data_IF_308299470086
#
_entry.id   IF_308299470086
#
_cell.length_a   1.000
_cell.length_b   1.000
_cell.length_c   1.000
_cell.angle_alpha   90.00
_cell.angle_beta   90.00
_cell.angle_gamma   90.00
#
_symmetry.space_group_name_H-M   'P 1'
#
loop_
_entity.id
_entity.type
_entity.pdbx_description
1 polymer ?
#
# COMPACT_ATOMS: atom_id res chain seq x y z
N UNK A 1 -15.95 -7.76 0.74
CA UNK A 1 -14.53 -8.38 0.10
C UNK A 1 -13.81 -9.58 1.36
N UNK A 2 -13.19 -10.83 1.16
CA UNK A 2 -12.62 -11.44 2.21
C UNK A 2 -11.23 -11.50 1.88
N UNK A 3 -10.66 -11.42 3.21
CA UNK A 3 -9.12 -11.44 3.30
C UNK A 3 -8.34 -12.35 2.08
N UNK A 4 -9.45 -13.24 2.35
CA UNK A 4 -8.63 -14.56 0.92
C UNK A 4 -8.36 -13.65 -0.41
N UNK A 5 -9.57 -12.90 -1.20
CA UNK A 5 -9.49 -12.30 -2.03
C UNK A 5 -9.04 -10.95 -2.66
N UNK A 6 -8.09 -10.57 -1.38
CA UNK A 6 -7.52 -9.21 -1.34
C UNK A 6 -6.47 -8.74 -2.20
N UNK A 7 -5.55 -10.25 -2.55
CA UNK A 7 -4.76 -10.30 -3.25
C UNK A 7 -4.61 -10.59 -4.95
N UNK A 8 -6.11 -10.96 -4.76
CA UNK A 8 -6.81 -11.33 -6.11
C UNK A 8 -7.06 -10.03 -6.71
N UNK A 9 -7.97 -8.96 -5.96
CA UNK A 9 -8.25 -8.24 -6.41
C UNK A 9 -7.33 -6.99 -6.57
N UNK A 10 -6.04 -6.69 -5.66
CA UNK A 10 -5.38 -5.71 -6.08
C UNK A 10 -4.45 -5.90 -7.18
N UNK A 11 -4.33 -7.21 -7.78
CA UNK A 11 -3.42 -7.56 -8.86
C UNK A 11 -4.49 -7.62 -10.04
N UNK A 12 -5.34 -8.01 -10.29
CA UNK A 12 -6.42 -8.22 -11.31
C UNK A 12 -5.73 -7.20 -12.65
N UNK A 13 -5.07 -6.25 -12.71
CA UNK A 13 -5.21 -5.32 -14.02
C UNK A 13 -3.66 -5.23 -14.09
N UNK A 14 -2.99 -6.49 -13.19
CA UNK A 14 -1.51 -6.62 -13.71
C UNK A 14 -1.13 -7.85 -14.93
N UNK A 15 -0.93 -7.74 -16.02
CA UNK A 15 -0.60 -8.69 -16.86
C UNK A 15 0.42 -8.89 -17.33
N UNK A 16 1.40 -8.00 -16.65
CA UNK A 16 2.90 -8.03 -17.20
C UNK A 16 3.59 -7.51 -15.70
N UNK A 17 4.17 -8.08 -15.49
CA UNK A 17 5.00 -7.61 -13.98
C UNK A 17 6.45 -6.90 -14.03
N UNK A 18 7.24 -6.43 -13.88
CA UNK A 18 8.25 -6.00 -13.66
C UNK A 18 8.53 -7.00 -12.16
N UNK A 19 7.51 -6.37 -11.15
CA UNK A 19 7.79 -6.79 -9.92
C UNK A 19 6.89 -7.80 -10.02
N UNK A 20 6.64 -9.06 -8.75
CA UNK A 20 5.86 -9.59 -8.32
C UNK A 20 5.29 -9.24 -6.69
N UNK A 21 4.60 -9.21 -6.41
CA UNK A 21 3.42 -8.54 -5.35
C UNK A 21 3.52 -10.02 -4.80
N UNK A 22 3.87 -9.49 -3.41
CA UNK A 22 2.71 -9.93 -2.32
C UNK A 22 2.67 -9.22 -1.32
N UNK A 23 1.47 -9.86 -0.75
CA UNK A 23 0.57 -8.86 0.18
C UNK A 23 0.72 -9.31 1.99
N UNK A 24 0.81 -8.47 2.57
CA UNK A 24 1.44 -9.16 4.19
C UNK A 24 -0.54 -9.53 4.83
N UNK A 25 -0.94 -10.10 5.93
CA UNK A 25 -2.20 -9.94 6.30
C UNK A 25 -2.24 -8.95 6.92
N UNK A 26 -1.91 -8.18 7.45
CA UNK A 26 -1.86 -6.76 8.12
C UNK A 26 -2.59 -6.22 6.79
N UNK A 27 -1.94 -6.21 5.79
CA UNK A 27 -2.55 -5.60 4.29
C UNK A 27 -3.98 -5.84 3.95
N UNK A 28 -4.13 -7.44 4.04
CA UNK A 28 -5.11 -7.91 3.22
C UNK A 28 -6.74 -7.39 4.46
N UNK A 29 -5.83 -7.07 6.00
CA UNK A 29 -7.18 -7.20 6.58
C UNK A 29 -7.47 -5.34 6.48
N UNK A 30 -6.59 -4.67 5.96
CA UNK A 30 -6.52 -2.91 6.11
C UNK A 30 -7.49 -2.51 4.44
N UNK A 31 -6.87 -3.76 3.58
CA UNK A 31 -8.14 -3.17 2.36
C UNK A 31 -9.52 -3.54 2.84
N UNK A 32 -9.81 -4.79 3.90
CA UNK A 32 -10.97 -5.33 3.84
C UNK A 32 -12.02 -4.23 4.57
N UNK A 33 -11.06 -3.83 5.45
CA UNK A 33 -11.54 -2.75 6.08
C UNK A 33 -12.01 -0.83 5.45
N UNK A 34 -10.88 -0.93 4.18
CA UNK A 34 -11.16 -0.11 3.34
C UNK A 34 -12.56 -0.27 2.53
N UNK A 35 -12.50 -1.13 2.28
CA UNK A 35 -13.63 -1.64 1.40
C UNK A 35 -15.03 -1.04 2.14
N UNK A 36 -14.93 -1.68 3.57
CA UNK A 36 -15.95 -1.73 3.96
C UNK A 36 -16.52 -0.06 4.83
N UNK A 37 -15.54 0.92 4.24
CA UNK A 37 -15.47 2.13 4.35
C UNK A 37 -15.97 2.73 3.62
N UNK A 38 -16.30 2.24 2.56
CA UNK A 38 -16.81 2.55 1.38
C UNK A 38 -15.80 3.20 0.64
N UNK A 39 -14.50 3.45 0.72
CA UNK A 39 -13.40 3.72 0.02
C UNK A 39 -13.44 2.95 -0.92
N UNK A 40 -12.99 3.85 -2.22
CA UNK A 40 -12.77 3.28 -3.55
C UNK A 40 -11.85 2.54 -3.72
N UNK A 41 -11.34 0.73 -4.05
CA UNK A 41 -10.30 0.34 -3.86
C UNK A 41 -9.74 -0.17 -5.09
N UNK A 42 -10.30 0.45 -6.28
CA UNK A 42 -10.37 0.84 -7.51
C UNK A 42 -8.65 1.64 -7.44
N UNK A 43 -9.01 2.75 -6.41
CA UNK A 43 -8.19 3.54 -6.70
C UNK A 43 -6.41 2.93 -6.00
N UNK A 44 -6.64 2.31 -4.85
CA UNK A 44 -5.43 1.77 -4.82
C UNK A 44 -5.14 -0.13 -5.71
N UNK A 45 -5.86 -0.23 -6.28
CA UNK A 45 -5.62 -1.47 -7.56
C UNK A 45 -4.80 -0.41 -8.60
N UNK A 46 -5.60 0.82 -8.89
CA UNK A 46 -4.56 1.55 -9.81
C UNK A 46 -2.99 1.44 -9.37
N UNK A 47 -2.66 2.12 -8.19
CA UNK A 47 -1.38 2.33 -7.73
C UNK A 47 -0.21 1.24 -7.93
N UNK A 48 -1.12 0.36 -7.15
CA UNK A 48 -0.80 -1.32 -7.18
C UNK A 48 -0.32 -1.42 -8.76
N UNK A 49 -0.92 -1.18 -9.81
CA UNK A 49 -0.92 -1.91 -11.37
C UNK A 49 0.39 -0.97 -11.73
N UNK A 50 0.04 0.52 -11.24
CA UNK A 50 2.04 1.02 -11.93
C UNK A 50 2.75 0.91 -10.77
N UNK A 51 2.81 0.19 -9.92
CA UNK A 51 3.77 -0.29 -8.67
C UNK A 51 4.60 -1.53 -9.54
N UNK A 52 3.89 -2.21 -9.72
CA UNK A 52 4.39 -3.43 -10.58
C UNK A 52 4.62 -3.76 -11.72
N UNK A 53 4.25 -2.76 -12.36
CA UNK A 53 4.58 -2.67 -13.89
C UNK A 53 5.92 -1.57 -14.23
N UNK A 54 6.06 -0.77 -13.57
CA UNK A 54 7.06 0.55 -13.73
C UNK A 54 7.86 0.57 -12.53
N UNK A 55 7.68 0.45 -10.91
CA UNK A 55 8.39 0.29 -10.01
C UNK A 55 8.62 1.71 -9.56
N UNK A 56 7.91 2.50 -10.08
CA UNK A 56 7.77 3.89 -8.70
C UNK A 56 6.25 4.60 -9.15
N UNK A 57 5.91 5.19 -8.79
CA UNK A 57 4.57 6.04 -9.16
C UNK A 57 4.82 7.23 -9.54
N UNK A 58 4.21 8.21 -10.37
CA UNK A 58 3.84 9.03 -10.37
C UNK A 58 4.06 10.12 -9.17
N UNK A 59 4.55 11.67 -9.40
CA UNK A 59 4.27 12.42 -8.54
C UNK A 59 3.31 12.75 -7.37
N UNK A 60 2.49 12.70 -7.99
CA UNK A 60 0.48 13.09 -7.77
C UNK A 60 0.67 12.30 -6.65
N UNK A 61 1.46 10.83 -6.74
CA UNK A 61 0.94 9.96 -5.26
C UNK A 61 1.83 10.79 -4.54
N UNK A 62 2.80 11.62 -4.58
CA UNK A 62 3.61 11.54 -3.48
C UNK A 62 5.01 11.06 -2.92
N UNK A 63 5.39 9.82 -3.92
CA UNK A 63 5.77 8.61 -3.30
C UNK A 63 6.94 9.15 -2.64
N UNK A 64 7.28 8.38 -1.13
CA UNK A 64 9.13 9.03 -0.76
C UNK A 64 9.62 7.79 0.19
N UNK A 65 10.57 7.99 0.46
CA UNK A 65 10.83 6.79 1.31
C UNK A 65 10.97 7.23 2.84
N UNK A 66 10.40 5.72 3.72
CA UNK A 66 10.48 5.81 5.35
C UNK A 66 11.27 5.77 5.48
N UNK A 67 11.87 6.77 7.22
CA UNK A 67 12.71 6.95 7.61
C UNK A 67 12.91 6.12 8.66
N UNK A 68 14.46 5.97 9.69
CA UNK A 68 14.57 5.62 10.83
C UNK A 68 14.63 4.11 10.63
N UNK A 69 13.79 3.71 11.42
CA UNK A 69 13.89 1.80 11.78
C UNK A 69 12.89 1.44 10.66
N UNK A 70 12.18 2.19 9.45
CA UNK A 70 11.84 1.67 8.59
C UNK A 70 12.27 2.31 7.25
N UNK A 71 13.71 2.27 7.29
CA UNK A 71 14.37 1.89 5.94
C UNK A 71 13.79 1.39 4.90
N UNK A 72 13.67 1.69 3.73
CA UNK A 72 13.81 0.23 2.77
C UNK A 72 11.85 0.18 2.33
N UNK A 73 11.69 1.04 3.36
CA UNK A 73 10.04 0.86 3.10
C UNK A 73 9.59 2.44 2.56
N UNK A 74 8.45 2.63 1.54
CA UNK A 74 8.34 3.29 0.57
C UNK A 74 6.58 3.97 1.15
N UNK A 75 6.06 4.78 0.81
CA UNK A 75 5.26 5.52 1.18
C UNK A 75 4.34 6.75 0.11
N UNK A 76 3.24 6.45 -0.02
CA UNK A 76 2.53 6.78 -0.78
C UNK A 76 1.21 7.64 -0.50
N UNK A 77 0.20 8.42 -1.53
CA UNK A 77 -1.03 8.95 -0.90
C UNK A 77 -1.84 8.37 -2.06
N UNK A 78 -2.80 7.43 -1.79
CA UNK A 78 -4.15 7.21 -2.77
C UNK A 78 -4.94 8.56 -2.66
N UNK A 79 -4.80 9.24 -1.27
CA UNK A 79 -5.61 10.59 -1.56
C UNK A 79 -5.32 10.86 -0.26
N UNK A 80 -5.21 12.10 -0.04
CA UNK A 80 -4.57 13.30 0.80
C UNK A 80 -4.50 12.31 2.01
N UNK A 81 -5.31 11.27 3.08
CA UNK A 81 -5.30 11.04 4.48
C UNK A 81 -5.44 9.45 3.87
N UNK A 82 -5.32 8.86 2.92
CA UNK A 82 -5.11 7.50 2.62
C UNK A 82 -4.10 6.94 1.91
N UNK A 83 -2.75 6.43 2.88
CA UNK A 83 -1.48 5.99 2.71
C UNK A 83 -1.73 4.79 1.85
N UNK A 84 -0.69 4.22 1.33
CA UNK A 84 -0.15 2.81 0.39
C UNK A 84 1.30 2.86 1.30
N UNK A 85 1.53 2.24 2.28
CA UNK A 85 2.77 1.62 2.03
C UNK A 85 3.39 0.15 1.95
N UNK A 86 5.09 0.21 1.00
CA UNK A 86 5.36 -0.66 0.60
C UNK A 86 6.77 -1.08 0.88
N UNK A 87 7.16 -2.11 0.35
CA UNK A 87 8.80 -2.20 0.40
C UNK A 87 9.15 -3.18 -0.66
N UNK A 88 10.01 -2.56 -1.43
CA UNK A 88 10.18 -3.31 -2.75
C UNK A 88 11.84 -3.91 -2.34
N UNK A 89 11.72 -5.19 -2.68
CA UNK A 89 12.90 -6.25 -1.99
C UNK A 89 13.96 -5.96 -3.45
N UNK A 90 14.82 -5.83 -2.90
CA UNK A 90 16.41 -5.98 -3.62
C UNK A 90 15.86 -6.14 -5.25
N UNK A 91 17.10 -7.08 -5.50
CA UNK A 91 17.25 -7.82 -7.36
C UNK A 91 16.10 -8.66 -7.37
N UNK A 92 15.54 -9.09 -6.79
CA UNK A 92 14.35 -9.98 -7.35
C UNK A 92 13.10 -9.08 -7.89
N UNK A 93 13.07 -7.58 -7.58
CA UNK A 93 11.89 -6.92 -7.79
C UNK A 93 10.57 -7.19 -7.07
N UNK A 94 10.69 -7.79 -6.26
CA UNK A 94 9.50 -8.15 -5.52
C UNK A 94 8.61 -7.00 -4.34
N UNK A 95 7.47 -6.35 -4.92
CA UNK A 95 6.78 -5.50 -3.96
C UNK A 95 6.54 -5.97 -3.06
N UNK A 96 6.53 -5.82 -1.54
CA UNK A 96 5.84 -6.66 -0.49
C UNK A 96 4.74 -5.28 0.15
N UNK A 97 3.82 -5.52 -0.21
CA UNK A 97 2.95 -4.48 0.46
C UNK A 97 2.66 -4.71 1.53
N UNK A 98 2.74 -3.73 2.88
CA UNK A 98 2.78 -4.07 4.07
C UNK A 98 1.29 -3.64 4.68
N UNK A 99 0.78 -2.54 4.26
CA UNK A 99 0.28 -1.81 4.94
C UNK A 99 -0.90 -0.65 4.30
N UNK A 100 -2.32 -0.09 4.03
CA UNK A 100 -2.99 0.81 3.86
C UNK A 100 -3.78 1.57 4.81
N UNK A 101 -4.21 2.66 4.85
CA UNK A 101 -5.19 3.16 5.55
C UNK A 101 -5.25 4.62 5.92
N UNK A 102 -5.76 5.26 6.52
CA UNK A 102 -6.18 6.83 6.71
C UNK A 102 -5.38 7.08 8.15
N UNK A 103 -5.52 8.66 8.20
CA UNK A 103 -5.02 9.03 9.57
C UNK A 103 -6.35 9.84 10.22
N UNK A 104 -7.53 9.16 9.69
CA UNK A 104 -8.81 9.66 10.15
C UNK A 104 -8.79 8.83 11.70
N UNK A 105 -9.21 9.84 12.63
CA UNK A 105 -9.50 9.08 14.08
C UNK A 105 -10.52 7.69 13.73
N UNK A 106 -11.77 7.89 12.63
CA UNK A 106 -12.44 6.92 12.57
C UNK A 106 -12.28 5.63 11.65
N UNK A 107 -10.95 5.45 11.26
CA UNK A 107 -10.26 4.38 10.25
C UNK A 107 -8.79 4.95 11.00
N UNK A 108 -8.32 4.65 11.91
CA UNK A 108 -6.81 4.68 12.46
C UNK A 108 -5.93 3.65 11.33
N UNK A 109 -4.95 4.01 11.14
CA UNK A 109 -4.11 2.87 11.06
C UNK A 109 -3.07 2.40 11.99
N UNK A 110 -4.05 1.08 13.12
CA UNK A 110 -3.35 0.36 13.65
C UNK A 110 -2.38 -0.39 13.99
N UNK A 111 -2.23 -1.02 12.56
CA UNK A 111 -0.67 -1.62 12.15
C UNK A 111 0.30 -1.21 12.03
N UNK A 112 0.40 0.18 11.47
CA UNK A 112 1.15 1.02 11.49
C UNK A 112 1.67 2.39 12.31
N UNK A 113 0.63 2.49 13.42
CA UNK A 113 0.65 3.48 13.96
C UNK A 113 2.01 4.21 14.30
N UNK A 114 2.82 3.02 14.98
CA UNK A 114 4.02 2.85 15.24
C UNK A 114 4.95 3.58 14.59
N UNK A 115 4.92 3.33 13.17
CA UNK A 115 5.49 3.70 11.95
C UNK A 115 5.15 5.12 11.76
N UNK A 116 3.93 5.72 11.49
CA UNK A 116 3.26 6.89 11.02
C UNK A 116 3.75 7.75 11.98
N UNK A 117 3.65 7.78 13.25
CA UNK A 117 4.21 8.75 14.18
C UNK A 117 5.42 8.96 13.91
N UNK A 118 6.59 7.70 13.70
CA UNK A 118 8.06 8.48 13.58
C UNK A 118 7.78 9.41 12.54
N UNK A 119 7.20 9.02 11.28
CA UNK A 119 7.37 9.15 10.22
C UNK A 119 6.48 10.81 9.73
N UNK A 120 6.03 10.90 10.53
CA UNK A 120 4.56 12.11 10.44
C UNK A 120 5.20 13.25 11.62
N UNK A 121 5.76 12.45 12.57
CA UNK A 121 6.09 13.37 13.93
C UNK A 121 7.62 14.39 13.25
#
# INVERSE_FOLDING_TARGET
MKKSEVKDVITKNIQKFKYSVDVTNNFKKDVVDCYHRGLDVELLVRAVEILATEGKLPQEYKPHPLQNNYQGFMECHIRPDWLLVWKQENDNLTLLLTNTGTHSPDFPLKNLKKCYIYVYQ
#
